data_IF_751787916506
#
_entry.id   IF_751787916506
#
_cell.length_a   1.000
_cell.length_b   1.000
_cell.length_c   1.000
_cell.angle_alpha   90.00
_cell.angle_beta   90.00
_cell.angle_gamma   90.00
#
_symmetry.space_group_name_H-M   'P 1'
#
loop_
_entity.id
_entity.type
_entity.pdbx_description
1 polymer ?
#
# COMPACT_ATOMS: atom_id res chain seq x y z
N UNK A 1 19.86 1.87 -15.81
CA UNK A 1 19.36 1.49 -14.45
C UNK A 1 19.25 2.14 -13.39
N UNK A 2 18.70 3.09 -12.98
CA UNK A 2 17.96 4.14 -12.16
C UNK A 2 16.86 4.41 -11.93
N UNK A 3 16.41 4.00 -10.34
CA UNK A 3 14.53 4.46 -10.53
C UNK A 3 14.92 6.29 -10.74
N UNK A 4 13.78 6.19 -11.61
CA UNK A 4 12.92 7.71 -12.12
C UNK A 4 11.63 8.27 -11.58
N UNK A 5 10.94 7.35 -10.81
CA UNK A 5 9.45 7.57 -10.10
C UNK A 5 9.23 6.17 -8.80
N UNK A 6 8.38 6.74 -7.96
CA UNK A 6 8.15 6.27 -6.87
C UNK A 6 6.67 6.36 -6.70
N UNK A 7 5.44 5.73 -7.05
CA UNK A 7 4.42 6.16 -6.53
C UNK A 7 3.81 4.69 -5.71
N UNK A 8 3.20 6.13 -4.60
CA UNK A 8 2.51 4.50 -3.69
C UNK A 8 0.80 5.31 -3.81
N UNK A 9 0.11 3.91 -4.03
CA UNK A 9 -1.66 3.87 -4.22
C UNK A 9 -2.38 2.90 -3.07
N UNK A 10 -3.09 4.13 -2.12
CA UNK A 10 -3.61 3.51 -1.16
C UNK A 10 -4.93 3.48 -1.85
N UNK A 11 -5.86 1.86 -1.34
CA UNK A 11 -6.77 1.75 -2.04
C UNK A 11 -7.57 0.61 -0.30
N UNK A 12 -8.83 1.39 -0.55
CA UNK A 12 -9.79 0.39 0.39
C UNK A 12 -11.33 -0.29 0.05
N UNK A 13 -11.13 -1.31 0.35
CA UNK A 13 -12.57 -2.47 0.03
C UNK A 13 -13.20 -3.15 0.87
N UNK A 14 -14.50 -1.83 0.98
CA UNK A 14 -15.47 -2.87 2.48
C UNK A 14 -15.94 -3.83 1.62
N UNK A 15 -16.02 -4.57 2.88
CA UNK A 15 -16.48 -6.24 2.80
C UNK A 15 -18.03 -6.21 2.25
N UNK A 16 -18.84 -6.93 1.07
CA UNK A 16 -20.05 -7.14 1.15
C UNK A 16 -20.83 -7.04 2.45
N UNK A 17 -20.45 -8.03 3.50
CA UNK A 17 -20.81 -8.20 4.73
C UNK A 17 -19.43 -8.49 5.70
N UNK A 18 -19.81 -7.65 7.12
CA UNK A 18 -19.05 -8.21 7.98
C UNK A 18 -18.13 -9.75 7.96
N UNK A 19 -17.00 -9.74 8.21
CA UNK A 19 -16.37 -10.82 8.60
C UNK A 19 -15.96 -11.18 9.48
N UNK A 20 -16.38 -12.30 10.31
CA UNK A 20 -16.00 -13.21 11.82
C UNK A 20 -15.09 -13.63 11.46
N UNK A 21 -13.05 -13.59 12.44
CA UNK A 21 -12.13 -14.06 12.29
C UNK A 21 -12.01 -14.48 13.38
N UNK A 22 -11.07 -15.35 14.12
CA UNK A 22 -10.61 -15.53 14.61
C UNK A 22 -9.23 -14.68 14.88
N UNK A 23 -8.91 -14.13 15.92
CA UNK A 23 -7.45 -13.44 16.22
C UNK A 23 -6.90 -13.99 17.68
N UNK A 24 -5.71 -13.34 18.09
CA UNK A 24 -5.24 -13.75 19.08
C UNK A 24 -6.23 -12.73 20.39
N UNK A 25 -6.14 -14.10 21.08
CA UNK A 25 -7.14 -13.43 22.36
C UNK A 25 -8.59 -13.09 21.82
N UNK A 26 -8.95 -13.93 21.27
CA UNK A 26 -10.56 -13.01 21.01
C UNK A 26 -11.41 -13.60 19.08
N UNK A 27 -12.19 -12.85 18.87
CA UNK A 27 -12.84 -12.69 17.45
C UNK A 27 -12.19 -11.34 16.89
N UNK A 28 -12.37 -10.99 15.77
CA UNK A 28 -12.27 -9.77 15.05
C UNK A 28 -12.88 -9.27 14.34
N UNK A 29 -13.97 -8.75 13.63
CA UNK A 29 -15.00 -8.03 12.55
C UNK A 29 -14.18 -7.34 11.77
N UNK A 30 -13.88 -7.98 10.47
CA UNK A 30 -13.51 -7.19 9.60
C UNK A 30 -14.54 -6.87 8.38
N UNK A 31 -14.42 -5.49 8.51
CA UNK A 31 -15.47 -4.39 8.13
C UNK A 31 -14.97 -3.91 6.21
N UNK A 32 -13.66 -4.00 6.53
CA UNK A 32 -12.74 -3.38 5.43
C UNK A 32 -11.25 -3.79 5.23
N UNK A 33 -10.63 -3.81 4.07
CA UNK A 33 -9.41 -4.48 3.81
C UNK A 33 -8.65 -2.98 3.47
N UNK A 34 -7.70 -2.25 3.49
CA UNK A 34 -6.71 -1.27 3.45
C UNK A 34 -5.48 -2.19 2.75
N UNK A 35 -5.20 -1.88 1.06
CA UNK A 35 -3.69 -1.86 1.09
C UNK A 35 -3.40 -1.04 0.00
N UNK A 36 -1.89 -1.11 0.48
CA UNK A 36 -1.13 -0.20 -0.54
C UNK A 36 -0.51 -0.66 -1.71
N UNK A 37 -0.57 -0.50 -3.21
CA UNK A 37 0.82 -0.85 -4.01
C UNK A 37 1.55 0.42 -4.03
N UNK A 38 2.49 -0.25 -4.47
CA UNK A 38 4.22 0.55 -4.68
C UNK A 38 4.02 0.64 -6.04
N UNK A 39 4.59 1.25 -7.03
CA UNK A 39 5.12 1.21 -7.98
C UNK A 39 6.25 2.25 -8.16
N UNK A 40 7.20 1.40 -9.20
CA UNK A 40 8.76 1.66 -9.14
C UNK A 40 8.63 1.84 -10.75
N UNK A 41 9.52 3.12 -11.21
CA UNK A 41 9.50 3.28 -12.21
C UNK A 41 11.01 3.36 -12.63
N UNK A 42 11.81 3.33 -14.13
CA UNK A 42 13.32 3.29 -14.19
C UNK A 42 13.88 3.86 -15.45
N UNK A 43 14.61 4.41 -15.28
CA UNK A 43 15.28 5.08 -16.87
C UNK A 43 15.49 4.47 -18.06
N UNK A 44 15.56 3.26 -18.07
CA UNK A 44 15.64 2.37 -18.66
C UNK A 44 13.76 1.68 -19.36
N UNK A 45 12.77 2.23 -18.59
CA UNK A 45 11.45 1.45 -18.73
C UNK A 45 11.18 0.48 -18.10
N UNK A 46 11.52 0.16 -17.40
CA UNK A 46 11.46 -0.91 -16.57
C UNK A 46 10.44 -0.37 -15.56
N UNK A 47 9.09 -1.25 -15.18
CA UNK A 47 7.94 -0.81 -13.89
C UNK A 47 8.35 -2.20 -13.41
N UNK A 48 8.41 -1.82 -11.85
CA UNK A 48 7.66 -2.80 -10.92
C UNK A 48 6.57 -2.60 -10.06
N UNK A 49 6.64 -3.53 -9.51
CA UNK A 49 5.15 -3.69 -8.50
C UNK A 49 5.41 -4.16 -6.88
N UNK A 50 5.28 -3.84 -6.20
CA UNK A 50 5.26 -4.33 -4.50
C UNK A 50 4.03 -3.80 -2.99
N UNK A 51 3.84 -4.83 -2.95
CA UNK A 51 2.78 -4.23 -1.24
C UNK A 51 3.61 -3.49 -0.66
N UNK A 52 2.68 -2.41 -0.27
CA UNK A 52 3.05 -1.68 0.64
C UNK A 52 2.25 -1.66 2.27
N UNK A 53 2.79 -0.55 3.09
CA UNK A 53 2.16 -0.17 4.41
C UNK A 53 0.61 0.30 4.52
N UNK A 54 -0.26 -0.21 4.35
CA UNK A 54 -1.90 0.83 3.85
C UNK A 54 -2.18 1.93 4.89
N UNK A 55 -1.34 2.76 4.93
CA UNK A 55 -1.60 4.03 6.21
C UNK A 55 -1.29 4.86 5.50
N UNK A 56 -1.73 5.90 5.87
CA UNK A 56 -1.50 7.57 5.11
C UNK A 56 -0.20 8.11 5.25
N UNK A 57 0.53 7.34 6.69
CA UNK A 57 1.34 8.50 7.35
C UNK A 57 2.85 7.42 6.20
N UNK A 58 2.49 6.36 5.86
CA UNK A 58 4.14 5.47 4.87
C UNK A 58 3.38 6.31 3.38
N UNK A 59 2.29 7.15 3.14
CA UNK A 59 2.03 7.33 2.15
C UNK A 59 2.80 8.95 1.35
N UNK A 60 2.87 9.46 3.27
CA UNK A 60 3.32 10.59 2.96
C UNK A 60 4.97 10.29 2.84
N UNK A 61 5.12 9.39 4.02
CA UNK A 61 6.84 9.31 3.73
C UNK A 61 7.37 8.95 2.43
N UNK A 62 6.85 8.04 1.83
CA UNK A 62 7.05 7.57 0.13
C UNK A 62 6.82 9.10 -0.43
N UNK A 63 6.18 9.86 -0.10
CA UNK A 63 5.94 11.15 -1.63
C UNK A 63 6.92 12.56 -1.10
N UNK A 64 7.08 12.47 0.24
CA UNK A 64 7.63 13.54 0.42
C UNK A 64 9.39 13.60 1.25
N UNK A 65 9.80 12.26 1.15
CA UNK A 65 10.71 11.89 1.87
C UNK A 65 11.42 10.71 0.80
N UNK A 66 10.93 9.88 0.29
CA UNK A 66 11.71 8.52 -0.89
C UNK A 66 11.51 9.10 -2.03
N UNK A 67 10.37 9.92 -2.68
CA UNK A 67 10.56 10.41 -4.34
C UNK A 67 11.01 11.53 -4.70
N UNK A 68 12.40 12.20 -3.81
CA UNK A 68 13.30 13.21 -3.81
C UNK A 68 14.07 12.61 -4.45
N UNK A 69 13.91 12.51 -5.98
CA UNK A 69 15.37 12.33 -7.23
C UNK A 69 14.62 12.81 -8.56
#
# INVERSE_FOLDING_TARGET
MKITNVESFLMSYRMPEPQKLPFWGGERTILKRDAMLIRVSTDTGLTGYAPGPAHERARKEINTEIRLF
#
